data_IF_012300607638
#
_entry.id   IF_012300607638
#
_cell.length_a   1.000
_cell.length_b   1.000
_cell.length_c   1.000
_cell.angle_alpha   90.00
_cell.angle_beta   90.00
_cell.angle_gamma   90.00
#
_symmetry.space_group_name_H-M   'P 1'
#
loop_
_entity.id
_entity.type
_entity.pdbx_description
1 polymer ?
#
# COMPACT_ATOMS: atom_id res chain seq x y z
N UNK A 1 -4.65 7.03 -10.00
CA UNK A 1 -5.72 5.79 -10.35
C UNK A 1 -6.14 6.01 -11.62
N UNK A 2 -6.80 4.89 -11.99
CA UNK A 2 -6.89 4.84 -13.70
C UNK A 2 -8.00 5.69 -14.02
N UNK A 3 -9.31 5.89 -13.08
CA UNK A 3 -10.24 6.65 -12.89
C UNK A 3 -10.15 7.42 -11.30
N UNK A 4 -11.22 8.55 -10.94
CA UNK A 4 -11.19 9.40 -10.36
C UNK A 4 -12.12 8.38 -8.81
N UNK A 5 -11.61 7.91 -7.69
CA UNK A 5 -11.81 7.89 -6.97
C UNK A 5 -12.99 8.54 -5.69
N UNK A 6 -14.24 8.23 -5.69
CA UNK A 6 -15.16 8.99 -4.73
C UNK A 6 -15.81 8.16 -3.60
N UNK A 7 -15.76 6.48 -3.41
CA UNK A 7 -16.24 5.72 -2.99
C UNK A 7 -15.26 5.65 -1.89
N UNK A 8 -15.40 5.66 -0.26
CA UNK A 8 -14.09 5.15 0.59
C UNK A 8 -14.12 3.93 0.74
N UNK A 9 -14.82 3.40 0.28
CA UNK A 9 -14.51 1.36 0.14
C UNK A 9 -13.21 1.36 -0.98
N UNK A 10 -13.39 1.51 -2.18
CA UNK A 10 -12.54 2.02 -3.18
C UNK A 10 -10.68 2.68 -2.90
N UNK A 11 -11.04 3.85 -1.96
CA UNK A 11 -10.19 4.39 -1.92
C UNK A 11 -9.51 3.57 -0.31
N UNK A 12 -9.77 2.96 0.46
CA UNK A 12 -9.51 2.13 1.05
C UNK A 12 -8.78 1.18 0.82
N UNK A 13 -9.09 0.31 -0.40
CA UNK A 13 -8.67 -0.89 -0.91
C UNK A 13 -7.66 -0.90 -1.98
N UNK A 14 -7.37 1.04 -2.24
CA UNK A 14 -6.16 1.27 -2.61
C UNK A 14 -5.23 1.65 -1.14
N UNK A 15 -5.32 2.36 -0.38
CA UNK A 15 -4.28 2.06 0.60
C UNK A 15 -3.67 0.63 1.05
N UNK A 16 -5.02 0.21 1.55
CA UNK A 16 -4.16 -1.62 2.11
C UNK A 16 -3.50 -1.92 0.96
N UNK A 17 -3.41 -1.95 -0.54
CA UNK A 17 -2.59 -2.45 -1.17
C UNK A 17 -1.37 -1.62 -1.49
N UNK A 18 -1.46 -0.60 -1.19
CA UNK A 18 -0.13 0.33 -1.33
C UNK A 18 0.46 0.22 0.09
N UNK A 19 0.23 -0.33 0.88
CA UNK A 19 0.44 -0.37 2.43
C UNK A 19 1.26 -1.52 2.52
N UNK A 20 0.50 -2.77 1.60
CA UNK A 20 0.88 -4.06 1.84
C UNK A 20 2.48 -4.42 0.93
N UNK A 21 2.27 -3.48 -0.15
CA UNK A 21 3.33 -3.68 -1.27
C UNK A 21 4.58 -2.66 -0.26
N UNK A 22 4.45 -1.23 0.42
CA UNK A 22 5.26 -0.92 0.99
C UNK A 22 6.05 -1.57 1.80
N UNK A 23 5.18 -2.57 2.69
CA UNK A 23 6.04 -3.31 4.20
C UNK A 23 6.50 -4.66 3.16
N UNK A 24 5.72 -5.32 1.97
CA UNK A 24 6.94 -5.70 1.20
C UNK A 24 8.70 -5.78 0.96
N UNK A 25 8.36 -4.42 0.78
CA UNK A 25 9.69 -3.76 0.17
C UNK A 25 10.29 -3.58 1.19
N UNK A 26 9.88 -3.00 1.94
CA UNK A 26 11.07 -2.51 3.64
C UNK A 26 11.30 -4.02 4.05
N UNK A 27 10.80 -5.08 4.07
CA UNK A 27 11.28 -6.55 4.58
C UNK A 27 12.39 -7.00 3.42
N UNK A 28 11.99 -7.06 2.26
CA UNK A 28 13.18 -7.11 0.86
C UNK A 28 14.80 -6.53 1.94
N UNK A 29 14.20 -5.15 2.19
CA UNK A 29 15.56 -4.36 2.46
C UNK A 29 16.09 -4.81 4.00
N UNK A 30 15.05 -5.98 4.58
CA UNK A 30 15.71 -6.20 6.05
C UNK A 30 15.05 -4.83 7.13
N UNK A 31 14.51 -4.03 6.92
CA UNK A 31 14.03 -2.94 7.69
C UNK A 31 13.25 -2.88 8.38
N UNK A 32 12.81 -2.01 9.50
CA UNK A 32 11.78 -1.61 10.05
C UNK A 32 11.25 -0.33 10.23
N UNK A 33 9.80 -0.06 10.06
CA UNK A 33 9.36 1.55 9.83
C UNK A 33 8.96 1.41 11.01
N UNK A 34 8.92 3.21 11.72
CA UNK A 34 7.71 3.58 12.84
C UNK A 34 7.07 4.95 12.24
N UNK A 35 7.17 5.17 10.91
CA UNK A 35 6.43 6.57 10.44
C UNK A 35 5.59 6.02 9.48
N UNK A 36 4.39 5.80 9.55
CA UNK A 36 3.56 5.81 8.70
C UNK A 36 2.90 7.28 8.31
N UNK A 37 2.39 7.34 6.73
CA UNK A 37 1.79 8.35 6.42
C UNK A 37 1.08 8.27 5.49
N UNK A 38 0.12 8.61 5.35
CA UNK A 38 -1.32 8.41 4.10
C UNK A 38 -1.39 9.79 3.60
N UNK A 39 -1.87 10.12 2.05
CA UNK A 39 -1.71 11.22 1.64
C UNK A 39 -2.86 11.05 0.98
N UNK A 40 -4.03 12.15 0.43
CA UNK A 40 -4.74 11.99 -0.86
C UNK A 40 -5.07 13.31 -1.19
N UNK A 41 -5.14 13.42 -2.37
CA UNK A 41 -5.47 14.73 -3.56
C UNK A 41 -6.48 14.35 -3.99
N UNK A 42 -7.04 15.34 -4.37
CA UNK A 42 -8.03 15.75 -5.91
C UNK A 42 -7.18 16.51 -7.03
N UNK A 43 -7.69 17.04 -7.88
CA UNK A 43 -7.14 17.51 -9.33
C UNK A 43 -6.80 19.08 -8.87
N UNK A 44 -5.60 19.22 -8.97
CA UNK A 44 -5.55 20.85 -9.47
C UNK A 44 -6.28 21.54 -10.99
N UNK A 45 -5.99 20.47 -11.87
CA UNK A 45 -6.27 20.96 -13.12
C UNK A 45 -7.85 20.88 -13.35
N UNK A 46 -9.06 20.37 -12.22
CA UNK A 46 -10.43 20.50 -12.53
C UNK A 46 -10.19 21.57 -12.76
N UNK A 47 -11.29 22.22 -13.76
CA UNK A 47 -12.00 23.26 -13.74
C UNK A 47 -13.77 23.16 -12.86
N UNK A 48 -13.81 23.67 -12.06
CA UNK A 48 -15.19 24.08 -11.06
C UNK A 48 -14.81 23.07 -10.09
N UNK A 49 -13.94 22.02 -9.87
CA UNK A 49 -13.43 21.78 -8.28
C UNK A 49 -13.02 22.23 -7.19
N UNK A 50 -13.37 22.22 -6.21
CA UNK A 50 -12.04 22.83 -4.83
C UNK A 50 -10.82 22.07 -4.93
N UNK A 51 -9.77 22.02 -5.13
CA UNK A 51 -8.72 21.29 -4.71
C UNK A 51 -8.74 21.03 -3.17
N UNK A 52 -8.54 19.66 -3.18
CA UNK A 52 -8.76 19.43 -1.65
C UNK A 52 -7.01 18.19 -2.17
N UNK A 53 -6.40 18.52 -0.87
CA UNK A 53 -5.19 17.74 -0.61
C UNK A 53 -4.76 18.03 1.15
N UNK A 54 -4.76 16.45 1.58
CA UNK A 54 -4.58 16.36 3.08
C UNK A 54 -3.64 15.07 2.91
N UNK A 55 -2.89 15.49 4.31
CA UNK A 55 -2.18 14.10 4.71
C UNK A 55 -2.06 13.88 6.02
N UNK A 56 -2.11 13.18 7.00
CA UNK A 56 -2.26 12.21 8.47
C UNK A 56 -0.89 11.24 7.94
N UNK A 57 -0.34 11.39 9.27
CA UNK A 57 0.65 11.12 9.59
C UNK A 57 0.51 10.12 11.10
N UNK A 58 0.95 8.83 11.40
CA UNK A 58 0.68 8.37 12.37
C UNK A 58 2.64 8.18 12.56
N UNK A 59 3.33 7.89 14.15
CA UNK A 59 4.25 7.49 14.66
C UNK A 59 4.26 6.08 15.71
N UNK A 60 4.24 4.67 15.23
CA UNK A 60 4.32 3.87 15.87
C UNK A 60 5.15 3.75 17.23
N UNK A 61 4.76 3.00 18.47
CA UNK A 61 5.72 3.23 19.75
C UNK A 61 6.53 2.03 19.21
N UNK A 62 6.64 1.39 18.80
CA UNK A 62 8.01 -0.02 18.24
C UNK A 62 7.95 -0.05 16.34
N UNK A 63 8.74 -0.19 16.43
CA UNK A 63 9.36 -0.19 15.03
C UNK A 63 8.61 -2.02 14.26
N UNK A 64 7.99 -1.73 13.31
CA UNK A 64 7.08 -2.52 12.62
C UNK A 64 7.83 -3.14 10.79
N UNK A 65 7.75 -4.10 10.39
CA UNK A 65 7.65 -4.41 9.39
C UNK A 65 6.76 -5.47 9.09
N UNK A 66 5.26 -6.05 9.83
CA UNK A 66 4.09 -6.48 9.69
C UNK A 66 3.35 -5.59 8.79
N UNK A 67 3.05 -6.16 7.53
CA UNK A 67 2.29 -5.44 6.87
C UNK A 67 0.26 -5.23 7.67
N UNK A 68 0.19 -5.98 8.40
CA UNK A 68 -0.88 -6.10 8.78
C UNK A 68 -1.15 -4.75 9.88
N UNK A 69 0.23 -4.25 10.46
CA UNK A 69 0.04 -3.33 11.24
C UNK A 69 0.46 -1.97 10.52
N UNK A 70 0.77 -2.12 9.58
CA UNK A 70 1.35 -0.82 8.60
C UNK A 70 0.03 -0.84 7.97
N UNK A 71 -0.57 -1.84 7.37
CA UNK A 71 -2.52 -1.44 6.74
C UNK A 71 -2.59 -0.73 8.23
N UNK A 72 -3.03 -1.60 9.33
CA UNK A 72 -4.16 -0.84 10.14
C UNK A 72 -3.75 0.77 10.33
N UNK A 73 -2.26 0.98 10.39
CA UNK A 73 -2.06 2.45 10.76
C UNK A 73 -2.37 3.43 9.32
N UNK A 74 -1.86 2.94 8.25
CA UNK A 74 -2.44 3.76 6.96
C UNK A 74 -4.04 4.01 6.90
N UNK A 75 -4.88 2.82 7.24
CA UNK A 75 -6.33 3.00 6.98
C UNK A 75 -7.12 4.08 8.17
N UNK A 76 -5.82 3.73 9.71
CA UNK A 76 -6.61 5.10 10.35
C UNK A 76 -6.02 6.34 10.31
N UNK A 77 -4.92 6.60 9.71
CA UNK A 77 -4.86 8.00 8.73
C UNK A 77 -5.17 8.19 7.69
N UNK A 78 -6.02 6.86 6.97
CA UNK A 78 -6.96 7.95 5.64
C UNK A 78 -8.85 8.43 6.46
N UNK A 79 -8.95 7.81 7.67
CA UNK A 79 -10.15 7.73 8.15
C UNK A 79 -10.32 9.25 8.92
N UNK A 80 -8.40 9.75 9.06
CA UNK A 80 -8.66 11.12 9.31
C UNK A 80 -8.88 12.41 8.61
N UNK A 81 -8.31 12.16 6.89
CA UNK A 81 -7.89 12.67 5.85
C UNK A 81 -9.12 12.74 4.66
N UNK A 82 -10.16 11.61 4.76
CA UNK A 82 -10.62 11.28 4.41
C UNK A 82 -12.06 12.33 4.39
N UNK A 83 -12.48 13.27 3.37
CA UNK A 83 -13.53 14.09 3.20
C UNK A 83 -14.20 13.68 2.08
N UNK A 84 -15.67 13.06 2.12
CA UNK A 84 -16.68 12.68 1.12
C UNK A 84 -17.57 13.95 -0.01
N UNK A 85 -17.80 13.31 -1.12
CA UNK A 85 -18.29 14.61 -1.46
C UNK A 85 -16.63 15.58 -2.58
N UNK A 86 -15.88 14.25 -2.28
CA UNK A 86 -14.35 14.87 -3.27
C UNK A 86 -13.88 13.93 -4.13
N UNK A 87 -13.90 14.08 -5.31
CA UNK A 87 -12.86 13.33 -6.55
C UNK A 87 -11.83 13.22 -6.42
N UNK A 88 -10.80 12.18 -5.32
CA UNK A 88 -9.56 11.79 -5.40
C UNK A 88 -9.13 11.36 -6.72
N UNK A 89 -7.85 12.17 -6.91
CA UNK A 89 -7.23 11.64 -8.02
C UNK A 89 -6.18 10.76 -7.72
N UNK A 90 -4.82 11.36 -6.65
CA UNK A 90 -4.04 10.31 -5.83
C UNK A 90 -3.97 10.21 -4.76
N UNK A 91 -3.80 8.82 -4.34
CA UNK A 91 -3.20 8.46 -2.67
C UNK A 91 -2.09 7.86 -2.63
N UNK A 92 -1.40 7.61 -1.49
CA UNK A 92 -0.62 7.30 -1.50
C UNK A 92 0.03 6.87 -0.16
N UNK A 93 1.08 5.65 0.26
CA UNK A 93 1.22 5.35 1.76
C UNK A 93 3.10 5.79 1.72
N UNK A 94 3.37 6.48 2.10
CA UNK A 94 4.81 6.68 2.85
C UNK A 94 5.32 6.10 3.73
N UNK A 95 6.58 5.53 4.05
CA UNK A 95 6.73 4.97 5.52
C UNK A 95 8.16 5.47 5.75
N UNK A 96 8.84 5.81 6.46
CA UNK A 96 9.53 6.31 7.16
C UNK A 96 10.74 6.37 8.94
N UNK A 97 11.41 6.63 9.30
CA UNK A 97 11.72 6.40 10.62
C UNK A 97 12.43 4.99 10.55
N UNK A 98 13.23 4.62 9.97
CA UNK A 98 13.51 3.05 9.17
C UNK A 98 14.82 3.10 10.51
N UNK A 99 14.84 1.66 10.60
CA UNK A 99 15.72 1.13 11.87
C UNK A 99 16.22 -0.07 11.30
N UNK A 100 17.87 -0.57 11.85
CA UNK A 100 17.99 -2.07 10.93
C UNK A 100 17.91 -2.88 12.16
N UNK A 101 18.03 -4.25 11.61
CA UNK A 101 17.26 -5.07 12.67
C UNK A 101 18.58 -5.31 14.03
N UNK A 102 17.91 -5.21 14.98
CA UNK A 102 18.55 -4.95 16.18
C UNK A 102 18.68 -3.86 16.84
N UNK A 103 18.02 -2.82 16.69
CA UNK A 103 18.22 -1.60 17.35
C UNK A 103 16.49 -1.63 18.06
N UNK A 104 15.46 -2.08 17.43
CA UNK A 104 14.19 -2.13 18.58
C UNK A 104 13.90 -2.43 19.73
N UNK A 105 14.38 -1.19 20.98
CA UNK A 105 14.26 -1.90 22.43
C UNK A 105 12.55 -1.85 22.21
N UNK A 106 11.98 -2.93 22.83
CA UNK A 106 10.77 -3.03 23.28
C UNK A 106 10.07 -2.15 24.17
N UNK A 107 8.84 -1.15 24.10
CA UNK A 107 8.30 -0.69 25.34
C UNK A 107 7.80 -1.50 26.22
N UNK A 108 7.85 -1.17 27.28
CA UNK A 108 7.66 -2.27 28.53
C UNK A 108 5.87 -1.99 28.66
N UNK A 109 5.18 -1.04 28.06
CA UNK A 109 3.98 -0.85 27.85
C UNK A 109 3.28 -0.62 26.91
N UNK A 110 3.99 -1.50 25.70
CA UNK A 110 3.41 -1.06 24.04
C UNK A 110 1.95 -2.31 24.25
N UNK A 111 0.68 -2.21 24.04
CA UNK A 111 0.04 -2.91 23.65
C UNK A 111 0.16 -3.60 22.49
N UNK A 112 0.81 -2.73 21.14
CA UNK A 112 1.11 -3.83 19.91
C UNK A 112 2.19 -4.34 19.92
N UNK A 113 2.49 -5.75 21.06
CA UNK A 113 4.01 -6.66 21.60
C UNK A 113 3.13 -6.86 19.92
N UNK A 114 4.99 -7.43 19.56
CA UNK A 114 4.92 -7.79 17.54
C UNK A 114 4.73 -9.59 18.07
N UNK A 115 3.52 -9.54 17.60
CA UNK A 115 2.88 -11.00 17.36
C UNK A 115 3.40 -12.07 17.21
N UNK A 116 3.67 -13.24 17.75
CA UNK A 116 4.35 -14.36 18.07
C UNK A 116 3.79 -15.31 16.32
N UNK A 117 5.31 -15.63 16.34
CA UNK A 117 4.97 -15.87 14.21
C UNK A 117 5.34 -15.27 13.61
N UNK A 118 4.75 -13.57 13.33
CA UNK A 118 4.40 -12.90 12.43
C UNK A 118 5.33 -13.16 11.47
N UNK A 119 7.09 -12.68 11.77
CA UNK A 119 8.33 -13.10 11.21
C UNK A 119 8.09 -14.35 10.07
N UNK A 120 7.45 -15.19 10.43
CA UNK A 120 7.49 -16.75 9.98
C UNK A 120 6.40 -16.52 8.93
N UNK A 121 5.39 -15.78 9.37
CA UNK A 121 4.04 -16.11 8.20
C UNK A 121 4.29 -14.67 7.11
N UNK A 122 4.96 -13.24 7.50
CA UNK A 122 5.45 -12.92 6.70
C UNK A 122 6.15 -13.34 5.66
N UNK A 123 7.05 -14.10 5.78
CA UNK A 123 8.24 -14.63 5.11
C UNK A 123 7.37 -15.42 4.11
N UNK A 124 6.74 -16.62 4.81
CA UNK A 124 5.75 -17.48 4.00
C UNK A 124 4.96 -16.44 2.99
N UNK A 125 4.61 -15.72 3.21
CA UNK A 125 3.47 -14.79 2.19
C UNK A 125 4.09 -14.56 0.99
N UNK A 126 5.36 -13.51 1.16
CA UNK A 126 6.20 -13.03 0.64
C UNK A 126 6.75 -14.05 -0.49
N UNK A 127 7.41 -15.52 -0.10
CA UNK A 127 7.70 -16.37 -0.72
C UNK A 127 6.76 -16.72 -1.52
N UNK A 128 5.72 -17.14 -1.47
CA UNK A 128 4.79 -17.75 -2.27
C UNK A 128 4.14 -16.39 -3.15
N UNK A 129 3.80 -14.73 -2.76
CA UNK A 129 3.84 -13.94 -4.21
C UNK A 129 5.31 -13.73 -4.83
N UNK A 130 6.63 -14.13 -4.41
CA UNK A 130 7.85 -14.22 -5.39
C UNK A 130 7.47 -15.33 -6.21
N UNK A 131 7.57 -16.69 -5.84
CA UNK A 131 7.19 -18.14 -6.84
C UNK A 131 6.31 -18.51 -7.36
N UNK A 132 4.65 -17.76 -6.84
CA UNK A 132 3.48 -18.16 -7.99
C UNK A 132 2.76 -16.49 -8.28
N UNK A 133 3.50 -15.73 -8.33
CA UNK A 133 3.53 -14.06 -9.22
C UNK A 133 2.68 -13.26 -8.12
N UNK A 134 3.27 -12.18 -8.34
CA UNK A 134 2.67 -10.82 -7.69
C UNK A 134 1.10 -10.89 -7.58
N UNK A 135 0.66 -10.45 -6.25
CA UNK A 135 -0.31 -10.66 -5.57
C UNK A 135 -1.37 -12.10 -5.74
N UNK A 136 -0.81 -13.17 -5.96
CA UNK A 136 -1.16 -14.67 -5.34
C UNK A 136 -1.87 -14.26 -4.14
N UNK A 137 -1.38 -14.05 -3.04
CA UNK A 137 -1.33 -13.79 -1.82
C UNK A 137 -1.63 -12.49 -1.43
N UNK A 138 -3.00 -11.88 -1.12
CA UNK A 138 -2.83 -10.54 -0.52
C UNK A 138 -4.13 -10.79 0.76
N UNK A 139 -4.09 -9.56 1.39
CA UNK A 139 -4.74 -9.25 2.78
C UNK A 139 -6.52 -9.15 1.86
N UNK A 140 -7.37 -9.25 2.72
CA UNK A 140 -9.26 -9.29 1.79
C UNK A 140 -9.42 -7.79 2.00
N UNK A 141 -8.72 -6.84 3.24
CA UNK A 141 -8.30 -5.19 2.73
C UNK A 141 -8.11 -5.06 1.37
N UNK A 142 -7.35 -5.22 0.42
CA UNK A 142 -6.67 -4.83 -0.60
C UNK A 142 -7.91 -5.19 -1.57
N UNK A 143 -9.27 -5.61 -1.56
CA UNK A 143 -10.55 -6.10 -2.55
C UNK A 143 -9.67 -7.11 -3.93
N UNK A 144 -10.35 -7.97 -4.28
CA UNK A 144 -10.34 -8.56 -5.43
C UNK A 144 -10.91 -7.97 -6.49
N UNK A 145 -10.96 -6.93 -6.90
CA UNK A 145 -11.19 -6.33 -8.29
C UNK A 145 -11.29 -5.02 -7.75
N UNK A 146 -9.66 -4.46 -8.30
CA UNK A 146 -9.10 -2.92 -8.44
C UNK A 146 -9.80 -2.54 -9.45
N UNK A 147 -10.76 -1.83 -9.02
CA UNK A 147 -11.69 -0.90 -10.44
C UNK A 147 -10.85 0.50 -10.49
N UNK A 148 -10.30 1.07 -9.28
CA UNK A 148 -8.74 1.91 -9.32
C UNK A 148 -7.42 1.89 -9.67
N UNK A 149 -7.15 0.43 -10.43
CA UNK A 149 -6.11 0.13 -11.36
C UNK A 149 -5.50 1.28 -11.95
N UNK A 150 -4.24 1.05 -12.15
CA UNK A 150 -3.96 2.69 -13.53
C UNK A 150 -4.06 2.10 -14.61
N UNK A 151 -4.42 2.61 -14.93
CA UNK A 151 -5.07 2.58 -16.57
C UNK A 151 -3.57 2.25 -17.35
N UNK A 152 -3.68 1.12 -18.05
CA UNK A 152 -2.23 0.50 -18.75
C UNK A 152 -2.28 0.20 -20.56
N UNK A 153 -3.70 0.98 -20.75
CA UNK A 153 -4.24 1.00 -22.57
C UNK A 153 -3.30 1.11 -23.52
N UNK A 154 -1.93 1.99 -22.67
CA UNK A 154 -0.72 2.35 -23.92
C UNK A 154 0.21 1.11 -23.68
N UNK A 155 0.28 0.83 -23.05
CA UNK A 155 1.50 -0.27 -22.35
C UNK A 155 1.80 -0.98 -23.96
N UNK A 156 3.28 -0.76 -24.11
CA UNK A 156 3.97 -1.76 -25.19
C UNK A 156 3.75 -3.67 -24.99
N UNK A 157 3.80 -4.11 -26.10
CA UNK A 157 3.72 -5.62 -26.14
C UNK A 157 4.70 -5.53 -25.29
N UNK A 158 4.19 -6.89 -24.63
CA UNK A 158 5.78 -7.56 -23.64
C UNK A 158 6.57 -9.21 -24.67
N UNK A 159 6.90 -8.45 -25.95
CA UNK A 159 7.59 -9.29 -27.07
C UNK A 159 8.73 -10.25 -25.88
N UNK A 160 9.19 -10.47 -25.14
CA UNK A 160 10.44 -11.58 -24.62
C UNK A 160 9.76 -11.66 -23.13
N UNK A 161 8.67 -11.27 -22.38
CA UNK A 161 8.20 -12.38 -21.57
C UNK A 161 6.75 -12.53 -21.57
N UNK A 162 5.82 -12.48 -22.68
CA UNK A 162 4.71 -12.95 -22.41
C UNK A 162 4.27 -13.36 -23.73
N UNK A 163 4.28 -14.87 -24.00
CA UNK A 163 4.17 -15.45 -25.68
C UNK A 163 2.92 -15.13 -26.39
N UNK A 164 2.00 -14.73 -25.83
CA UNK A 164 0.66 -13.87 -26.21
C UNK A 164 0.47 -12.61 -26.87
N UNK A 165 2.15 -11.84 -26.44
CA UNK A 165 2.26 -10.34 -27.27
C UNK A 165 3.35 -10.47 -28.27
N UNK A 166 3.63 -11.79 -28.77
CA UNK A 166 4.68 -11.74 -29.77
C UNK A 166 3.94 -11.35 -31.30
N UNK A 167 4.56 -10.83 -32.28
CA UNK A 167 4.43 -10.02 -32.47
C UNK A 167 3.96 -12.15 -34.20
N UNK A 168 2.67 -11.70 -34.45
CA UNK A 168 1.93 -12.62 -35.50
C UNK A 168 2.28 -12.16 -36.70
N UNK A 169 2.87 -13.00 -37.13
CA UNK A 169 3.21 -13.08 -39.02
C UNK A 169 2.12 -13.83 -39.29
N UNK A 170 1.51 -13.23 -40.44
CA UNK A 170 0.82 -13.42 -41.59
C UNK A 170 1.26 -13.89 -42.53
#
# INVERSE_FOLDING_TARGET
FGERVTDYEDMRQAICNYAARAAQKLRGEHQYCRFISTFVKTSPFALNEPYYGNSAAMKLLTPTQDSRDIINAAVKCLDKIWHDGHRYQKAGVMLGDFFSHGVAQLNLFDDNVPRAGSAKLMEVLDHLNAKDGKGTLYFAGEGIQQQWAMKREMLSPRYTTRYSDLLLVK
#
